data_IF_489534776037
#
_entry.id   IF_489534776037
#
_cell.length_a   1.000
_cell.length_b   1.000
_cell.length_c   1.000
_cell.angle_alpha   90.00
_cell.angle_beta   90.00
_cell.angle_gamma   90.00
#
_symmetry.space_group_name_H-M   'P 1'
#
loop_
_entity.id
_entity.type
_entity.pdbx_description
1 polymer ?
#
# COMPACT_ATOMS: atom_id res chain seq x y z
N UNK A 1 7.76 1.69 -13.21
CA UNK A 1 6.32 1.03 -12.57
C UNK A 1 5.09 0.74 -13.47
N UNK A 2 4.62 0.14 -13.11
CA UNK A 2 3.12 -0.54 -13.43
C UNK A 2 2.14 -0.26 -12.71
N UNK A 3 1.29 0.51 -13.57
CA UNK A 3 -0.24 0.77 -12.87
C UNK A 3 -1.31 0.40 -13.73
N UNK A 4 -2.10 -0.59 -12.97
CA UNK A 4 -3.41 -1.21 -13.82
C UNK A 4 -4.33 -1.31 -12.71
N UNK A 5 -5.67 -0.35 -13.50
CA UNK A 5 -6.75 -0.33 -12.66
C UNK A 5 -8.15 -1.16 -13.66
N UNK A 6 -8.35 -2.34 -12.61
CA UNK A 6 -9.06 -3.33 -13.27
C UNK A 6 -10.82 -3.18 -12.32
N UNK A 7 -10.94 -1.41 -12.04
CA UNK A 7 -12.39 -1.50 -11.96
C UNK A 7 -13.15 -0.44 -12.95
N UNK A 8 -14.37 -0.64 -12.95
CA UNK A 8 -15.11 -0.02 -13.83
C UNK A 8 -15.26 1.67 -13.75
N UNK A 9 -14.85 1.90 -12.45
CA UNK A 9 -15.07 3.36 -11.85
C UNK A 9 -14.33 3.34 -10.39
N UNK A 10 -13.57 4.43 -9.53
CA UNK A 10 -13.52 4.33 -8.19
C UNK A 10 -14.47 5.45 -8.01
N UNK A 11 -15.01 5.43 -7.15
CA UNK A 11 -16.42 6.12 -6.52
C UNK A 11 -15.74 6.18 -5.05
N UNK A 12 -15.22 7.26 -4.74
CA UNK A 12 -14.33 7.67 -3.51
C UNK A 12 -15.34 8.74 -3.53
N UNK A 13 -15.18 9.25 -1.82
CA UNK A 13 -15.45 10.18 -1.28
C UNK A 13 -14.41 11.17 -0.95
N UNK A 14 -14.09 12.88 -1.38
CA UNK A 14 -13.07 13.44 -1.55
C UNK A 14 -12.29 13.56 0.16
N UNK A 15 -12.60 12.29 1.23
CA UNK A 15 -12.07 11.90 2.52
C UNK A 15 -11.49 10.60 1.87
N UNK A 16 -11.60 9.82 1.27
CA UNK A 16 -11.60 8.55 0.86
C UNK A 16 -9.90 8.90 0.09
N UNK A 17 -10.18 9.70 -1.08
CA UNK A 17 -9.37 9.97 -1.97
C UNK A 17 -8.12 10.43 -1.22
N UNK A 18 -8.21 11.09 -0.47
CA UNK A 18 -6.92 12.17 0.40
C UNK A 18 -6.47 11.04 1.17
N UNK A 19 -7.08 9.91 1.80
CA UNK A 19 -6.80 8.63 2.60
C UNK A 19 -5.52 7.72 1.65
N UNK A 20 -6.74 7.31 1.11
CA UNK A 20 -6.12 6.56 -0.14
C UNK A 20 -4.67 7.25 -0.44
N UNK A 21 -4.74 7.94 -1.30
CA UNK A 21 -3.57 9.18 -1.63
C UNK A 21 -2.33 9.00 -0.61
N UNK A 22 -2.58 9.24 0.56
CA UNK A 22 -1.45 9.35 1.48
C UNK A 22 -0.86 8.12 1.86
N UNK A 23 -1.53 6.94 1.88
CA UNK A 23 -1.65 5.77 2.12
C UNK A 23 -0.28 5.42 0.84
N UNK A 24 -0.78 5.72 -0.45
CA UNK A 24 0.01 5.35 -1.49
C UNK A 24 1.63 5.99 -2.06
N UNK A 25 1.11 7.67 -1.05
CA UNK A 25 2.71 8.09 -1.05
C UNK A 25 3.37 7.77 -0.26
N UNK A 26 2.89 7.09 1.17
CA UNK A 26 3.57 6.65 2.03
C UNK A 26 4.23 5.31 1.54
N UNK A 27 3.65 4.56 0.89
CA UNK A 27 3.99 3.23 0.49
C UNK A 27 5.23 3.31 -0.46
N UNK A 28 4.98 3.89 -1.73
CA UNK A 28 5.87 4.99 -2.74
C UNK A 28 7.44 5.24 -2.23
N UNK A 29 7.02 6.09 -0.66
CA UNK A 29 8.31 6.70 -0.18
C UNK A 29 8.75 5.79 0.74
N UNK A 30 8.30 4.73 0.93
CA UNK A 30 8.82 3.48 1.67
C UNK A 30 10.09 2.63 0.86
N UNK A 31 9.41 2.41 -0.40
CA UNK A 31 10.09 1.88 -1.93
C UNK A 31 11.15 2.56 -1.91
N UNK A 32 11.09 4.00 -2.45
CA UNK A 32 12.42 4.51 -2.84
C UNK A 32 13.23 4.45 -2.06
N UNK A 33 13.39 4.75 -0.68
CA UNK A 33 14.05 4.51 0.50
C UNK A 33 14.81 3.47 0.77
N UNK A 34 14.18 2.49 0.62
CA UNK A 34 14.33 0.89 1.76
C UNK A 34 14.71 -0.07 0.83
N UNK A 35 13.63 -0.13 -0.27
CA UNK A 35 13.70 -1.41 -1.31
C UNK A 35 15.11 -1.91 -2.15
N UNK A 36 15.81 -1.30 -2.54
CA UNK A 36 16.48 -0.85 -3.94
C UNK A 36 15.80 -1.80 -4.82
N UNK A 37 14.55 -1.86 -5.05
CA UNK A 37 13.43 -2.47 -5.63
C UNK A 37 13.92 -1.74 -6.97
N UNK A 38 13.45 -2.08 -8.43
CA UNK A 38 13.91 -2.27 -10.52
C UNK A 38 12.62 -1.60 -10.74
N UNK A 39 11.36 -2.30 -9.75
CA UNK A 39 10.14 -2.45 -10.56
C UNK A 39 9.15 -2.39 -9.67
N UNK A 40 8.11 -1.55 -9.47
CA UNK A 40 6.99 -1.67 -8.68
C UNK A 40 6.25 -1.55 -9.43
N UNK A 41 5.15 -2.47 -9.11
CA UNK A 41 3.43 -2.92 -9.42
C UNK A 41 2.20 -2.03 -8.65
N UNK A 42 1.67 -1.24 -9.26
CA UNK A 42 0.12 -0.58 -8.81
C UNK A 42 -1.00 -1.48 -9.24
N UNK A 43 -1.49 -2.24 -8.41
CA UNK A 43 -3.29 -2.69 -8.79
C UNK A 43 -3.94 -2.37 -8.28
N UNK A 44 -5.14 -1.82 -8.78
CA UNK A 44 -6.41 -1.59 -7.75
C UNK A 44 -7.52 -2.44 -8.69
N UNK A 45 -8.37 -3.13 -8.19
CA UNK A 45 -9.56 -4.01 -8.65
C UNK A 45 -10.64 -3.59 -7.55
N UNK A 46 -12.09 -4.17 -8.10
CA UNK A 46 -12.70 -4.41 -7.14
C UNK A 46 -13.22 -5.56 -6.68
N UNK A 47 -13.61 -6.10 -5.19
CA UNK A 47 -13.84 -7.62 -5.04
C UNK A 47 -14.75 -7.81 -4.16
N UNK A 48 -16.05 -8.11 -4.70
CA UNK A 48 -17.65 -8.02 -4.39
C UNK A 48 -17.93 -6.42 -4.05
N UNK A 49 -17.77 -6.06 -2.58
CA UNK A 49 -17.96 -4.86 -1.87
C UNK A 49 -17.15 -3.93 -1.45
N UNK A 50 -15.85 -4.22 -1.98
CA UNK A 50 -14.46 -4.11 -1.41
C UNK A 50 -13.67 -3.14 -2.60
N UNK A 51 -13.27 -2.09 -2.55
CA UNK A 51 -11.52 -1.92 -3.24
C UNK A 51 -10.71 -2.37 -2.74
N UNK A 52 -9.55 -3.43 -3.28
CA UNK A 52 -8.34 -3.37 -3.09
C UNK A 52 -7.15 -2.97 -4.06
N UNK A 53 -6.21 -2.41 -3.42
CA UNK A 53 -5.40 -1.47 -3.74
C UNK A 53 -3.88 -2.71 -3.38
N UNK A 54 -3.30 -2.70 -4.42
CA UNK A 54 -1.58 -3.55 -3.93
C UNK A 54 -0.89 -2.81 -4.49
N UNK A 55 0.51 -2.46 -3.81
CA UNK A 55 1.58 -1.96 -3.94
C UNK A 55 2.26 -3.07 -4.02
N UNK A 56 3.14 -3.23 -4.86
CA UNK A 56 4.24 -4.75 -5.03
C UNK A 56 6.27 -4.18 -5.41
N UNK A 57 6.65 -4.24 -4.60
CA UNK A 57 8.43 -4.01 -5.35
C UNK A 57 9.00 -5.54 -5.60
N UNK A 58 9.95 -5.58 -5.93
CA UNK A 58 10.87 -6.63 -6.14
C UNK A 58 12.43 -6.13 -5.50
N UNK A 59 12.10 -5.34 -4.60
CA UNK A 59 13.43 -5.11 -3.73
C UNK A 59 13.84 -6.08 -2.69
N UNK A 60 14.84 -5.76 -1.96
CA UNK A 60 15.84 -6.39 -0.63
C UNK A 60 14.52 -7.04 0.09
N UNK A 61 13.23 -6.43 0.29
CA UNK A 61 12.06 -6.64 1.74
C UNK A 61 12.46 -5.61 2.92
N UNK A 62 11.71 -5.60 3.67
CA UNK A 62 11.81 -4.80 5.18
C UNK A 62 12.49 -5.50 6.05
N UNK A 63 13.04 -6.93 5.98
CA UNK A 63 13.76 -7.59 7.08
C UNK A 63 15.37 -7.63 6.57
N UNK A 64 15.93 -7.44 5.55
CA UNK A 64 17.03 -7.08 5.45
C UNK A 64 18.17 -6.82 6.07
N UNK A 65 17.96 -6.15 6.91
CA UNK A 65 18.36 -5.30 8.00
C UNK A 65 17.93 -5.68 9.31
N UNK A 66 17.28 -6.55 9.76
CA UNK A 66 17.61 -7.60 11.12
C UNK A 66 16.14 -6.88 11.97
N UNK A 67 16.04 -5.74 11.69
CA UNK A 67 14.36 -4.89 12.21
C UNK A 67 14.17 -3.92 11.26
N UNK A 68 13.11 -3.22 11.39
CA UNK A 68 12.91 -2.39 10.09
C UNK A 68 13.10 -1.13 11.25
N UNK A 69 13.46 -0.06 10.82
CA UNK A 69 14.05 1.29 11.63
C UNK A 69 13.33 2.13 12.07
N UNK A 70 13.02 2.68 12.89
CA UNK A 70 11.88 3.67 13.34
C UNK A 70 11.34 4.43 12.94
N UNK A 71 11.79 4.90 11.66
CA UNK A 71 10.95 5.57 10.36
C UNK A 71 9.66 4.47 9.98
N UNK A 72 10.47 3.48 9.41
CA UNK A 72 9.46 2.87 8.68
C UNK A 72 8.35 2.09 9.74
N UNK A 73 8.65 1.76 10.67
CA UNK A 73 7.58 1.62 12.12
C UNK A 73 6.29 2.50 12.38
N UNK A 74 7.08 3.60 11.76
CA UNK A 74 6.07 5.07 11.60
C UNK A 74 4.98 5.56 10.90
N UNK A 75 6.07 5.35 9.56
CA UNK A 75 5.24 5.31 8.22
C UNK A 75 4.04 3.74 7.93
N UNK A 76 4.34 2.84 8.85
CA UNK A 76 3.53 1.86 8.79
C UNK A 76 2.30 2.35 9.81
N UNK A 77 2.64 2.79 10.70
CA UNK A 77 1.50 3.16 11.45
C UNK A 77 0.58 4.38 11.02
N UNK A 78 0.98 5.20 10.36
CA UNK A 78 0.48 5.79 10.10
C UNK A 78 -0.41 5.45 8.93
N UNK A 79 -0.31 4.56 8.21
CA UNK A 79 -1.02 3.90 6.89
C UNK A 79 -2.06 2.71 7.82
N UNK A 80 -1.75 2.47 8.36
CA UNK A 80 -2.88 1.66 9.44
C UNK A 80 -3.71 2.81 10.08
N UNK A 81 -3.15 3.67 10.52
CA UNK A 81 -4.70 4.59 10.99
C UNK A 81 -5.42 5.35 10.03
N UNK A 82 -4.94 6.00 9.01
CA UNK A 82 -5.61 6.24 7.47
C UNK A 82 -6.64 4.77 7.25
N UNK A 83 -6.19 3.87 6.85
CA UNK A 83 -6.93 2.79 6.70
C UNK A 83 -8.23 2.61 7.37
N UNK A 84 -7.53 2.42 8.64
CA UNK A 84 -8.83 2.65 10.04
C UNK A 84 -10.00 3.85 9.50
N UNK A 85 -9.46 4.97 8.98
CA UNK A 85 -10.45 6.17 8.72
C UNK A 85 -11.69 5.55 7.04
N UNK A 86 -10.70 4.75 6.30
CA UNK A 86 -11.35 4.15 5.31
C UNK A 86 -12.52 3.46 5.41
N UNK A 87 -12.61 3.09 6.57
CA UNK A 87 -13.31 1.73 7.43
C UNK A 87 -12.62 0.34 6.84
N UNK A 88 -11.36 0.23 6.83
CA UNK A 88 -10.58 -0.64 6.21
C UNK A 88 -9.55 -1.31 7.00
N UNK A 89 -8.59 -1.48 6.37
CA UNK A 89 -7.48 -2.26 6.44
C UNK A 89 -5.66 -2.12 5.87
N UNK A 90 -4.90 -1.82 6.30
CA UNK A 90 -3.12 -2.37 5.79
C UNK A 90 -2.59 -3.53 6.10
N UNK A 91 -2.52 -4.36 5.33
CA UNK A 91 -1.65 -5.80 5.16
C UNK A 91 -0.15 -5.30 4.62
N UNK A 92 0.65 -5.80 5.35
CA UNK A 92 2.15 -5.95 4.90
C UNK A 92 2.93 -7.06 4.79
N UNK A 93 3.00 -7.74 3.56
CA UNK A 93 4.09 -8.45 3.82
C UNK A 93 5.16 -8.64 2.83
N UNK A 94 6.45 -8.86 3.23
CA UNK A 94 7.57 -9.21 3.05
C UNK A 94 8.67 -9.83 3.41
N UNK A 95 9.47 -10.28 2.32
CA UNK A 95 10.81 -11.55 2.11
C UNK A 95 11.70 -10.57 2.37
N UNK A 96 12.41 -11.40 2.45
CA UNK A 96 14.40 -10.59 2.76
C UNK A 96 14.28 -11.38 1.09
N UNK A 97 14.92 -10.66 -0.08
CA UNK A 97 14.94 -10.74 -1.24
C UNK A 97 14.10 -10.88 -2.72
N UNK A 98 12.65 -11.08 -2.06
CA UNK A 98 11.70 -10.97 -2.67
C UNK A 98 10.84 -9.81 -2.75
N UNK A 99 11.22 -8.66 -1.91
CA UNK A 99 10.50 -7.88 -2.00
C UNK A 99 9.67 -7.09 -1.04
N UNK A 100 8.50 -6.00 -1.22
CA UNK A 100 7.40 -6.17 -0.19
C UNK A 100 6.06 -5.90 -1.09
N UNK A 101 4.82 -6.48 -0.48
CA UNK A 101 3.94 -6.25 -0.73
C UNK A 101 3.05 -5.47 0.10
N UNK A 102 2.29 -4.16 -0.53
CA UNK A 102 1.61 -3.97 0.63
C UNK A 102 -0.15 -3.88 0.03
N UNK A 103 -1.42 -4.45 0.91
CA UNK A 103 -2.45 -4.30 0.39
C UNK A 103 -3.25 -3.60 1.70
N UNK A 104 -3.95 -2.91 0.65
CA UNK A 104 -5.05 -1.96 1.52
C UNK A 104 -6.29 -2.48 0.85
N UNK A 105 -6.94 -2.84 1.71
CA UNK A 105 -8.64 -2.86 1.63
C UNK A 105 -9.60 -2.11 2.28
N UNK A 106 -11.00 -1.48 1.94
CA UNK A 106 -11.85 -0.84 2.30
C UNK A 106 -12.94 -1.23 1.42
N UNK A 107 -14.36 -0.28 2.00
CA UNK A 107 -15.41 -0.67 1.01
C UNK A 107 -15.58 0.32 -0.07
N UNK A 108 -16.35 -0.57 -1.00
CA UNK A 108 -16.46 0.33 -2.15
C UNK A 108 -17.81 0.74 -2.50
N UNK A 109 -18.47 1.26 -1.41
CA UNK A 109 -19.51 2.21 -0.87
C UNK A 109 -19.45 2.78 -0.15
N UNK A 110 -19.27 4.07 0.47
CA UNK A 110 -19.54 5.03 1.51
C UNK A 110 -20.63 4.49 2.51
#
# INVERSE_FOLDING_TARGET
>A
MDFVNHTQGLNLTPDQEVQVFHIVQEALANICKHSRARNIRLNIEQIGDAYQLTITDDGIGLCAAGHPGPGMHFGINIMHGRAKQLGGSVEITSQSGAGTRLTLMFPSQP
#
